data_IF_965950647187
#
_entry.id   IF_965950647187
#
_cell.length_a   1.000
_cell.length_b   1.000
_cell.length_c   1.000
_cell.angle_alpha   90.00
_cell.angle_beta   90.00
_cell.angle_gamma   90.00
#
_symmetry.space_group_name_H-M   'P 1'
#
loop_
_entity.id
_entity.type
_entity.pdbx_description
1 polymer ?
#
# COMPACT_ATOMS: atom_id res chain seq x y z
N UNK A 1 -11.15 -17.59 9.90
CA UNK A 1 -9.86 -17.91 10.30
C UNK A 1 -9.15 -19.25 8.79
N UNK A 2 -9.88 -20.14 8.53
CA UNK A 2 -9.80 -21.05 7.33
C UNK A 2 -9.79 -20.20 6.49
N UNK A 3 -10.48 -19.48 5.47
CA UNK A 3 -10.44 -18.46 4.54
C UNK A 3 -8.99 -17.50 4.38
N UNK A 4 -8.65 -17.15 5.68
CA UNK A 4 -7.52 -16.17 5.72
C UNK A 4 -6.24 -17.08 5.56
N UNK A 5 -6.16 -18.26 6.32
CA UNK A 5 -4.83 -19.07 5.71
C UNK A 5 -4.65 -19.63 4.83
N UNK A 6 -6.02 -19.25 3.90
CA UNK A 6 -5.87 -19.94 2.14
C UNK A 6 -5.02 -19.04 1.47
N UNK A 7 -5.48 -18.10 1.82
CA UNK A 7 -5.34 -16.93 1.11
C UNK A 7 -3.73 -16.36 1.37
N UNK A 8 -2.80 -16.24 2.62
CA UNK A 8 -1.43 -16.88 2.59
C UNK A 8 -0.79 -17.89 1.89
N UNK A 9 -1.05 -18.95 1.76
CA UNK A 9 -0.62 -19.86 1.29
C UNK A 9 -0.24 -19.09 -0.17
N UNK A 10 -0.90 -18.37 -0.72
CA UNK A 10 -1.10 -18.05 -2.46
C UNK A 10 -0.29 -16.76 -2.85
N UNK A 11 0.14 -16.13 -1.31
CA UNK A 11 0.97 -14.71 -1.71
C UNK A 11 1.61 -14.73 -1.76
N UNK A 12 2.86 -14.93 -2.81
CA UNK A 12 3.98 -15.12 -3.30
C UNK A 12 5.06 -13.85 -3.13
N UNK A 13 4.56 -12.95 -3.07
CA UNK A 13 5.83 -11.66 -3.08
C UNK A 13 4.40 -9.88 -2.67
N UNK A 14 4.93 -9.16 -2.24
CA UNK A 14 4.89 -8.18 -2.25
C UNK A 14 5.26 -7.03 -3.12
N UNK A 15 4.81 -6.11 -4.06
CA UNK A 15 5.13 -5.55 -4.85
C UNK A 15 4.94 -4.09 -4.26
N UNK A 16 6.19 -3.18 -5.03
CA UNK A 16 6.20 -1.93 -4.72
C UNK A 16 7.18 -1.40 -5.96
N UNK A 17 6.78 0.20 -5.98
CA UNK A 17 7.74 0.79 -7.21
C UNK A 17 8.44 2.05 -5.75
N UNK A 18 9.77 2.10 -6.78
CA UNK A 18 10.65 2.49 -5.87
C UNK A 18 11.27 4.23 -6.90
N UNK A 19 11.32 5.16 -6.53
CA UNK A 19 11.91 6.25 -7.12
C UNK A 19 13.79 5.59 -6.73
N UNK A 20 14.19 5.75 -7.93
CA UNK A 20 16.03 4.91 -7.73
C UNK A 20 16.69 5.72 -7.12
N UNK A 21 16.22 6.98 -7.44
CA UNK A 21 17.30 8.23 -6.99
C UNK A 21 17.23 8.49 -5.33
N UNK A 22 16.34 8.29 -4.91
CA UNK A 22 15.45 8.45 -3.68
C UNK A 22 15.90 7.71 -2.73
N UNK A 23 15.42 6.61 -3.47
CA UNK A 23 15.32 5.23 -2.56
C UNK A 23 14.10 4.90 -1.53
N UNK A 24 13.05 5.44 -2.18
CA UNK A 24 11.54 5.94 -1.24
C UNK A 24 10.72 5.13 -2.13
N UNK A 25 9.53 4.96 -1.76
CA UNK A 25 8.42 4.59 -2.55
C UNK A 25 7.68 5.88 -3.38
N UNK A 26 7.39 5.32 -4.22
CA UNK A 26 6.62 6.57 -5.69
C UNK A 26 5.73 7.22 -4.94
N UNK A 27 4.54 6.98 -4.53
CA UNK A 27 3.45 7.75 -3.97
C UNK A 27 3.96 8.01 -2.06
N UNK A 28 4.48 7.23 -1.50
CA UNK A 28 4.15 7.62 0.33
C UNK A 28 5.45 7.82 0.54
N UNK A 29 6.60 7.93 -0.48
CA UNK A 29 7.57 8.60 0.34
C UNK A 29 8.64 7.82 1.07
N UNK A 30 7.91 6.63 1.52
CA UNK A 30 8.57 5.23 2.40
C UNK A 30 10.05 4.95 2.01
N UNK A 31 11.18 5.11 3.14
CA UNK A 31 11.99 4.51 2.59
C UNK A 31 12.17 2.79 2.66
N UNK A 32 12.97 2.64 1.43
CA UNK A 32 13.17 1.28 1.09
C UNK A 32 13.81 0.35 2.19
N UNK A 33 14.14 0.79 3.17
CA UNK A 33 14.91 -0.08 4.43
C UNK A 33 13.62 -0.38 5.24
N UNK A 34 12.61 0.64 5.63
CA UNK A 34 11.12 0.48 5.77
C UNK A 34 10.53 -0.51 5.24
N UNK A 35 10.11 -0.51 4.26
CA UNK A 35 9.13 -1.71 3.39
C UNK A 35 9.64 -3.07 3.24
N UNK A 36 11.37 -3.19 3.23
CA UNK A 36 11.84 -4.28 3.17
C UNK A 36 11.84 -5.01 5.06
N UNK A 37 11.85 -4.10 5.84
CA UNK A 37 11.93 -4.78 7.11
C UNK A 37 9.66 -4.82 7.37
N UNK A 38 9.03 -4.05 6.62
CA UNK A 38 7.63 -3.89 6.62
C UNK A 38 7.49 -5.74 6.23
N UNK A 39 7.85 -6.26 4.75
CA UNK A 39 8.05 -7.26 4.32
C UNK A 39 8.47 -8.73 4.96
N UNK A 40 9.37 -8.37 5.71
CA UNK A 40 10.13 -9.48 6.66
C UNK A 40 9.37 -9.49 8.13
N UNK A 41 8.67 -8.60 8.72
CA UNK A 41 7.86 -8.67 9.51
C UNK A 41 6.82 -9.64 8.86
N UNK A 42 6.44 -9.10 8.33
CA UNK A 42 5.16 -10.03 7.98
C UNK A 42 5.33 -11.43 6.98
N UNK A 43 6.69 -11.86 6.91
CA UNK A 43 7.34 -13.23 6.05
C UNK A 43 6.84 -12.85 4.56
N UNK A 44 6.73 -12.56 3.64
CA UNK A 44 6.28 -12.50 2.27
C UNK A 44 7.42 -11.75 1.76
N UNK A 45 8.29 -11.80 0.78
CA UNK A 45 9.44 -11.18 -0.21
C UNK A 45 8.37 -10.10 -0.51
N UNK A 46 9.75 -8.66 -0.62
CA UNK A 46 9.13 -7.69 -1.40
C UNK A 46 10.29 -7.75 -2.50
N UNK A 47 9.27 -7.42 -3.50
CA UNK A 47 9.92 -7.26 -5.08
C UNK A 47 9.72 -5.61 -5.61
N UNK A 48 10.62 -5.14 -5.72
CA UNK A 48 11.48 -4.16 -6.22
C UNK A 48 11.26 -3.63 -7.43
N UNK A 49 10.10 -2.71 -7.79
CA UNK A 49 10.25 -2.06 -9.38
C UNK A 49 11.25 -0.66 -9.06
N UNK A 50 12.01 -0.16 -9.74
CA UNK A 50 12.77 0.52 -9.43
C UNK A 50 11.98 1.22 -10.83
N UNK A 51 11.87 2.94 -10.42
CA UNK A 51 11.38 3.81 -11.56
C UNK A 51 12.59 4.73 -11.75
N UNK A 52 12.55 5.66 -12.72
CA UNK A 52 13.49 6.55 -12.84
C UNK A 52 12.75 8.21 -12.17
N UNK A 53 13.44 8.77 -11.66
CA UNK A 53 13.16 10.11 -11.36
C UNK A 53 11.98 11.30 -11.74
N UNK A 54 12.20 10.68 -13.14
CA UNK A 54 11.58 11.46 -14.60
C UNK A 54 10.77 11.06 -15.13
N UNK A 55 10.86 9.43 -15.08
CA UNK A 55 9.96 8.80 -15.63
C UNK A 55 8.66 9.14 -15.89
N UNK A 56 8.05 9.01 -17.13
CA UNK A 56 6.97 9.20 -17.27
C UNK A 56 5.64 7.89 -17.16
N UNK A 57 4.76 8.26 -17.80
CA UNK A 57 3.39 7.11 -17.39
C UNK A 57 4.20 6.01 -18.17
N UNK A 58 4.75 6.13 -18.87
CA UNK A 58 4.99 5.06 -20.33
C UNK A 58 6.29 4.35 -19.54
N UNK A 59 7.29 4.91 -18.83
CA UNK A 59 8.48 4.40 -17.88
C UNK A 59 8.00 3.08 -16.74
N UNK A 60 6.65 4.07 -16.37
CA UNK A 60 5.88 3.42 -15.34
C UNK A 60 4.98 2.04 -15.76
N UNK A 61 4.61 1.98 -17.23
CA UNK A 61 4.12 0.76 -17.54
C UNK A 61 4.73 -0.46 -17.92
N UNK A 62 5.98 0.30 -18.53
CA UNK A 62 7.25 -0.72 -18.92
C UNK A 62 7.98 -1.34 -17.89
N UNK A 63 7.92 -0.71 -16.68
CA UNK A 63 8.98 -1.91 -15.67
C UNK A 63 7.51 -2.38 -15.10
N UNK A 64 6.37 -2.14 -14.76
CA UNK A 64 5.15 -2.96 -14.81
C UNK A 64 5.49 -3.89 -14.95
N UNK A 65 5.23 -4.40 -16.27
CA UNK A 65 4.56 -4.75 -17.23
C UNK A 65 6.29 -5.89 -17.70
N UNK A 66 7.53 -5.81 -17.12
CA UNK A 66 8.39 -6.51 -16.65
C UNK A 66 8.25 -7.12 -15.52
N UNK A 67 7.41 -6.68 -14.24
CA UNK A 67 7.40 -7.50 -13.55
C UNK A 67 6.26 -7.98 -13.46
N UNK A 68 5.00 -7.99 -14.42
CA UNK A 68 3.94 -8.61 -14.17
C UNK A 68 4.67 -9.89 -15.35
N UNK A 69 5.59 -10.02 -15.95
CA UNK A 69 6.14 -11.04 -16.94
C UNK A 69 7.06 -11.73 -15.93
N UNK A 70 7.77 -11.54 -15.07
CA UNK A 70 8.55 -12.26 -14.11
C UNK A 70 7.68 -13.09 -13.28
N UNK A 71 6.52 -12.44 -12.59
CA UNK A 71 5.67 -12.83 -12.01
C UNK A 71 4.86 -14.13 -12.51
N UNK A 72 4.53 -14.00 -13.76
CA UNK A 72 3.93 -14.63 -14.89
C UNK A 72 4.54 -15.79 -14.86
N UNK A 73 6.02 -16.36 -15.52
CA UNK A 73 6.73 -17.40 -15.45
C UNK A 73 7.22 -17.96 -14.13
N UNK A 74 6.86 -17.71 -13.29
CA UNK A 74 6.50 -18.18 -12.02
C UNK A 74 5.18 -18.69 -11.73
N UNK A 75 4.06 -18.53 -12.05
CA UNK A 75 2.85 -19.28 -12.05
C UNK A 75 2.40 -18.35 -11.20
N UNK A 76 2.16 -17.06 -11.56
CA UNK A 76 1.39 -16.04 -10.62
C UNK A 76 -0.07 -15.69 -11.94
N UNK A 77 -1.06 -15.61 -11.43
CA UNK A 77 -2.18 -15.85 -12.04
C UNK A 77 -2.74 -14.41 -11.41
N UNK A 78 -2.81 -13.54 -10.83
CA UNK A 78 -3.43 -12.64 -9.83
C UNK A 78 -2.96 -11.72 -9.40
N UNK A 79 -2.75 -10.58 -9.37
CA UNK A 79 -2.50 -9.37 -8.65
C UNK A 79 -3.44 -8.92 -8.12
N UNK A 80 -3.35 -8.45 -6.41
CA UNK A 80 -4.07 -8.06 -5.59
C UNK A 80 -3.47 -6.51 -5.08
N UNK A 81 -4.71 -5.71 -5.49
CA UNK A 81 -4.55 -4.63 -5.28
C UNK A 81 -5.44 -3.85 -3.85
N UNK A 82 -5.58 -3.13 -3.22
CA UNK A 82 -6.39 -2.98 -2.37
C UNK A 82 -7.50 -1.14 -2.27
N UNK A 83 -8.03 -1.02 -3.98
CA UNK A 83 -8.25 0.30 -3.99
C UNK A 83 -10.10 -0.38 -3.94
N UNK A 84 -10.82 0.63 -3.27
CA UNK A 84 -11.98 0.31 -2.94
C UNK A 84 -13.25 1.25 -4.04
N UNK A 85 -12.94 2.01 -4.76
CA UNK A 85 -13.92 2.48 -5.78
C UNK A 85 -13.44 3.23 -7.22
N UNK A 86 -12.22 3.50 -7.21
CA UNK A 86 -10.78 4.05 -8.44
C UNK A 86 -11.40 3.21 -9.52
N UNK A 87 -12.73 3.45 -10.03
CA UNK A 87 -12.74 3.06 -11.05
C UNK A 87 -11.72 3.18 -12.41
N UNK A 88 -11.25 4.17 -12.62
CA UNK A 88 -10.42 4.87 -14.04
C UNK A 88 -8.97 3.83 -13.51
N UNK A 89 -8.77 3.73 -11.95
CA UNK A 89 -7.47 3.22 -11.79
C UNK A 89 -7.48 1.77 -12.17
N UNK A 90 -8.67 1.25 -11.45
CA UNK A 90 -9.17 -0.33 -12.02
C UNK A 90 -9.16 -0.84 -13.38
N UNK A 91 -9.54 0.09 -14.53
CA UNK A 91 -9.86 0.20 -15.40
C UNK A 91 -8.21 0.27 -16.10
N UNK A 92 -7.33 1.05 -15.48
CA UNK A 92 -5.86 0.94 -16.07
C UNK A 92 -5.27 0.19 -15.95
N UNK A 93 -5.07 -0.45 -14.79
CA UNK A 93 -4.83 -2.13 -14.30
C UNK A 93 -5.38 -3.23 -15.22
N UNK A 94 -6.56 -3.48 -15.02
CA UNK A 94 -6.76 -4.49 -16.24
C UNK A 94 -6.40 -4.15 -17.55
N UNK A 95 -6.72 -3.22 -18.22
CA UNK A 95 -5.81 -2.87 -19.31
C UNK A 95 -4.15 -3.71 -19.44
N UNK A 96 -3.29 -3.26 -18.26
CA UNK A 96 -1.94 -3.45 -18.64
C UNK A 96 -2.06 -4.90 -18.36
N UNK A 97 -2.76 -5.48 -17.49
CA UNK A 97 -2.49 -6.86 -17.08
C UNK A 97 -3.15 -8.01 -17.33
N UNK A 98 -4.63 -7.74 -17.87
CA UNK A 98 -5.48 -8.96 -19.19
C UNK A 98 -4.49 -9.22 -20.19
N UNK A 99 -3.80 -8.91 -21.18
CA UNK A 99 -2.85 -9.03 -22.08
C UNK A 99 -2.44 -10.23 -21.78
N UNK A 100 -1.39 -9.96 -20.57
CA UNK A 100 -0.47 -10.89 -20.33
C UNK A 100 -1.07 -12.36 -19.86
N UNK A 101 -2.33 -12.37 -19.36
CA UNK A 101 -3.22 -13.61 -18.45
C UNK A 101 -3.22 -12.99 -17.49
N UNK A 102 -2.97 -11.85 -16.81
CA UNK A 102 -3.17 -11.67 -15.31
C UNK A 102 -4.36 -10.89 -14.73
N UNK A 103 -5.28 -11.86 -14.01
CA UNK A 103 -6.38 -11.41 -13.31
C UNK A 103 -5.84 -9.69 -12.25
N UNK A 104 -6.69 -9.01 -12.40
CA UNK A 104 -7.08 -7.80 -11.57
C UNK A 104 -7.77 -8.37 -10.37
N UNK A 105 -7.29 -8.22 -8.93
CA UNK A 105 -8.17 -8.67 -8.11
C UNK A 105 -8.53 -7.75 -7.03
N UNK A 106 -9.69 -7.30 -6.76
CA UNK A 106 -9.87 -6.17 -5.88
C UNK A 106 -10.62 -6.61 -4.43
N UNK A 107 -9.98 -7.07 -3.56
CA UNK A 107 -10.89 -7.33 -2.66
C UNK A 107 -11.83 -6.84 -2.01
N UNK A 108 -11.83 -5.24 -1.95
CA UNK A 108 -12.16 -4.08 -1.14
C UNK A 108 -13.52 -3.40 -1.93
N UNK A 109 -13.40 -4.38 -3.35
CA UNK A 109 -13.99 -3.15 -4.04
C UNK A 109 -15.83 -3.52 -4.25
N UNK A 110 -16.68 -2.30 -4.25
CA UNK A 110 -17.55 -1.97 -3.98
C UNK A 110 -18.98 -2.88 -3.41
N UNK A 111 -17.59 -3.78 -2.05
CA UNK A 111 -18.28 -4.63 -1.70
C UNK A 111 -18.54 -3.95 -0.30
N UNK A 112 -18.50 -2.97 0.00
CA UNK A 112 -19.05 -1.80 1.21
C UNK A 112 -18.70 -0.34 0.87
N UNK A 113 -19.15 -0.01 1.78
CA UNK A 113 -18.72 1.82 1.70
C UNK A 113 -17.50 1.71 2.33
N UNK A 114 -16.36 2.88 2.05
CA UNK A 114 -15.37 3.61 2.69
C UNK A 114 -15.36 3.60 3.83
N UNK A 115 -16.72 3.96 4.60
CA UNK A 115 -16.63 4.24 6.15
C UNK A 115 -16.63 2.65 6.72
N UNK A 116 -17.52 1.50 6.25
CA UNK A 116 -17.51 0.64 6.55
C UNK A 116 -15.93 -0.19 6.89
N UNK A 117 -14.93 -0.17 5.38
CA UNK A 117 -13.66 -0.43 5.50
C UNK A 117 -12.78 0.31 6.25
N UNK A 118 -13.29 1.65 6.78
CA UNK A 118 -12.33 1.81 7.92
C UNK A 118 -12.69 1.96 9.20
N UNK A 119 -13.97 1.34 9.68
CA UNK A 119 -14.52 0.40 10.47
C UNK A 119 -13.77 -1.04 10.78
N UNK A 120 -13.92 -1.88 9.88
CA UNK A 120 -13.03 -3.22 9.72
C UNK A 120 -11.66 -2.84 9.98
N UNK A 121 -10.74 -1.57 9.51
CA UNK A 121 -9.28 -1.59 9.78
C UNK A 121 -9.33 -1.47 11.20
N UNK A 122 -10.19 -0.18 11.63
CA UNK A 122 -9.77 -0.05 13.52
C UNK A 122 -10.51 -1.00 13.91
N UNK A 123 -11.06 -2.40 13.75
CA UNK A 123 -11.36 -3.43 14.39
C UNK A 123 -10.26 -4.68 14.18
N UNK A 124 -9.43 -4.30 13.28
CA UNK A 124 -8.18 -5.22 12.79
C UNK A 124 -7.39 -5.89 13.68
N UNK A 125 -6.93 -4.64 14.44
CA UNK A 125 -5.69 -4.38 15.51
C UNK A 125 -4.74 -3.95 14.07
N UNK A 126 -4.67 -3.79 12.91
CA UNK A 126 -3.59 -2.95 12.17
C UNK A 126 -3.23 -1.56 13.14
N UNK A 127 -2.42 -1.04 12.84
CA UNK A 127 -1.32 0.10 13.53
C UNK A 127 -0.87 0.79 12.19
N UNK A 128 -1.26 1.81 11.99
CA UNK A 128 -0.91 2.96 10.74
C UNK A 128 -0.64 4.04 11.00
N UNK A 129 0.39 4.77 11.01
CA UNK A 129 0.68 6.33 10.68
C UNK A 129 0.68 7.06 9.59
N UNK A 130 0.09 8.26 9.46
CA UNK A 130 0.20 8.76 8.00
C UNK A 130 2.00 9.45 8.15
N UNK A 131 1.90 9.28 6.62
CA UNK A 131 3.12 9.42 6.42
C UNK A 131 3.31 10.72 5.34
N UNK A 132 2.07 10.92 4.72
CA UNK A 132 2.04 12.28 3.74
C UNK A 132 0.64 12.77 3.82
N UNK A 133 0.36 14.06 3.64
CA UNK A 133 -0.96 14.94 3.62
C UNK A 133 -1.23 15.55 2.44
N UNK A 134 -2.16 16.03 1.62
CA UNK A 134 -1.76 16.89 0.69
C UNK A 134 -2.15 18.32 1.70
N UNK A 135 -1.83 19.71 0.99
CA UNK A 135 -1.55 20.71 1.84
C UNK A 135 -2.88 21.27 2.19
N UNK A 136 -3.64 21.02 1.37
CA UNK A 136 -5.07 21.59 0.94
C UNK A 136 -6.21 20.61 2.50
N UNK A 137 -5.25 19.63 3.05
CA UNK A 137 -6.18 18.47 3.36
C UNK A 137 -5.87 18.70 4.94
N UNK A 138 -5.35 17.09 5.40
CA UNK A 138 -5.04 17.41 7.08
C UNK A 138 -3.91 18.51 7.84
N UNK A 139 -3.33 19.35 7.03
CA UNK A 139 -2.17 19.60 7.31
C UNK A 139 -1.01 19.51 7.66
N UNK A 140 -0.02 19.80 7.66
CA UNK A 140 1.35 19.27 8.09
C UNK A 140 1.32 18.19 9.72
N UNK A 141 0.57 18.88 10.33
CA UNK A 141 0.30 18.71 11.82
C UNK A 141 0.08 16.61 12.67
N UNK A 142 -0.87 16.63 11.08
CA UNK A 142 -1.50 14.99 10.69
C UNK A 142 -0.08 13.88 10.38
N UNK A 143 1.34 14.73 10.16
CA UNK A 143 1.93 13.50 9.72
C UNK A 143 2.57 13.05 11.04
N UNK A 144 2.65 12.11 11.65
CA UNK A 144 3.18 10.90 12.38
C UNK A 144 1.59 10.67 13.14
N UNK A 145 0.67 11.36 13.17
CA UNK A 145 -0.09 10.29 14.07
C UNK A 145 -0.92 9.41 13.78
N UNK A 146 -0.97 8.18 14.17
CA UNK A 146 -1.91 7.26 14.15
C UNK A 146 -3.07 6.80 13.77
N UNK A 147 -4.01 6.60 12.81
CA UNK A 147 -4.67 6.22 12.10
C UNK A 147 -5.54 5.42 13.17
N UNK A 148 -6.76 6.40 14.08
CA UNK A 148 -7.20 6.08 14.88
C UNK A 148 -8.55 6.21 15.23
N UNK A 149 -9.94 5.80 15.77
CA UNK A 149 -10.88 6.52 15.77
C UNK A 149 -11.18 8.25 16.16
N UNK A 150 -10.28 8.35 17.17
CA UNK A 150 -10.03 9.51 17.63
C UNK A 150 -10.11 11.02 15.97
N UNK A 151 -8.90 10.35 15.49
CA UNK A 151 -8.45 10.79 14.13
C UNK A 151 -9.55 10.99 12.89
N UNK A 152 -10.36 9.52 12.56
CA UNK A 152 -11.18 9.74 12.01
C UNK A 152 -12.59 10.71 12.22
N UNK A 153 -12.41 10.65 13.49
CA UNK A 153 -13.76 11.64 14.29
C UNK A 153 -13.17 12.87 13.95
N UNK A 154 -12.00 13.51 13.59
CA UNK A 154 -11.69 14.45 13.63
C UNK A 154 -11.58 14.80 11.67
N UNK A 155 -11.70 14.12 10.77
CA UNK A 155 -12.01 14.28 9.73
C UNK A 155 -12.57 15.46 9.12
N UNK A 156 -12.86 16.27 8.08
CA UNK A 156 -13.73 16.90 7.64
C UNK A 156 -14.85 15.97 6.70
N UNK A 157 -15.96 16.36 6.71
CA UNK A 157 -16.94 15.59 6.19
C UNK A 157 -17.11 15.34 4.89
N UNK A 158 -16.53 16.09 4.21
CA UNK A 158 -16.02 15.65 2.44
C UNK A 158 -14.94 14.53 2.17
N UNK A 159 -14.03 14.34 3.48
CA UNK A 159 -12.89 13.49 3.28
C UNK A 159 -13.43 12.08 3.27
N UNK A 160 -12.46 11.40 2.23
CA UNK A 160 -12.71 9.85 2.44
C UNK A 160 -11.39 9.20 3.48
N UNK A 161 -12.70 8.62 4.35
CA UNK A 161 -11.19 8.22 5.77
C UNK A 161 -10.95 7.19 5.74
N UNK A 162 -10.73 6.36 4.52
CA UNK A 162 -9.24 6.17 4.11
C UNK A 162 -8.02 6.23 3.02
N UNK A 163 -8.75 7.85 2.48
CA UNK A 163 -7.58 8.42 2.22
C UNK A 163 -7.65 8.23 0.89
N UNK A 164 -8.89 7.19 -0.29
CA UNK A 164 -8.93 6.97 -1.41
C UNK A 164 -8.70 8.08 -2.34
N UNK A 165 -8.66 9.20 -2.47
CA UNK A 165 -8.89 10.24 -3.18
C UNK A 165 -7.50 10.74 -3.25
N UNK A 166 -6.38 10.45 -2.42
CA UNK A 166 -5.03 10.58 -2.27
C UNK A 166 -4.80 11.68 -1.00
N UNK A 167 -5.65 11.96 -0.36
CA UNK A 167 -5.92 12.65 0.76
C UNK A 167 -4.85 13.12 1.82
N UNK A 168 -4.48 11.44 1.92
CA UNK A 168 -3.61 11.08 2.70
C UNK A 168 -2.71 9.89 2.31
N UNK A 169 -1.79 9.71 2.69
CA UNK A 169 -0.98 8.30 2.56
C UNK A 169 -0.22 7.64 4.34
N UNK A 170 -0.13 6.74 3.87
CA UNK A 170 0.12 5.89 5.52
C UNK A 170 1.43 4.93 5.20
N UNK A 171 1.58 4.53 6.64
CA UNK A 171 2.53 3.20 6.34
C UNK A 171 2.16 2.88 7.80
N UNK A 172 1.87 1.22 7.37
CA UNK A 172 1.78 0.28 8.61
C UNK A 172 2.60 -0.02 9.31
N UNK A 173 2.86 -0.33 10.40
CA UNK A 173 3.96 -0.90 11.47
C UNK A 173 3.51 -1.64 12.13
N UNK A 174 2.66 -2.29 12.56
CA UNK A 174 2.08 -3.40 13.61
C UNK A 174 0.67 -3.88 13.26
N UNK A 175 0.55 -4.84 14.10
CA UNK A 175 -0.63 -5.45 14.22
C UNK A 175 -0.64 -6.83 13.84
N UNK A 176 -1.74 -8.29 13.89
CA UNK A 176 -1.94 -9.49 14.19
C UNK A 176 -0.87 -10.10 12.85
N UNK A 177 -0.53 -9.50 11.42
CA UNK A 177 0.22 -10.13 10.41
C UNK A 177 1.23 -9.89 10.64
N UNK A 178 2.25 -9.25 11.33
CA UNK A 178 3.46 -8.37 11.73
C UNK A 178 3.87 -9.84 13.14
N UNK A 179 5.30 -10.03 12.46
CA UNK A 179 5.88 -10.69 13.70
C UNK A 179 6.53 -9.84 14.56
N UNK A 180 6.84 -8.75 14.25
CA UNK A 180 7.39 -7.72 15.34
C UNK A 180 6.90 -6.10 15.07
N UNK A 181 6.54 -5.41 15.81
CA UNK A 181 6.30 -3.95 15.73
C UNK A 181 7.99 -3.06 14.94
N UNK A 182 7.71 -2.46 14.13
CA UNK A 182 8.64 -1.81 13.19
C UNK A 182 9.08 -0.46 14.17
N UNK A 183 8.28 0.15 14.60
CA UNK A 183 8.58 2.06 15.14
C UNK A 183 9.59 1.39 16.47
N UNK A 184 9.65 -0.06 17.26
CA UNK A 184 10.22 -0.40 18.01
C UNK A 184 11.98 -0.56 18.23
N UNK A 185 12.27 -0.34 16.67
CA UNK A 185 13.48 -1.11 16.84
C UNK A 185 14.88 0.44 17.07
N UNK A 186 15.52 -0.12 17.85
CA UNK A 186 16.56 0.82 18.65
C UNK A 186 17.34 1.71 17.63
N UNK A 187 16.73 2.22 16.67
CA UNK A 187 17.39 3.03 15.08
C UNK A 187 16.96 4.06 14.61
N UNK A 188 15.46 4.01 15.11
CA UNK A 188 14.59 4.63 15.21
C UNK A 188 14.90 6.42 15.23
N UNK A 189 16.09 6.35 16.70
CA UNK A 189 16.13 7.50 17.40
C UNK A 189 17.09 8.64 16.37
N UNK A 190 17.45 8.27 15.11
CA UNK A 190 18.53 9.09 14.74
C UNK A 190 18.27 9.72 13.32
N UNK A 191 17.43 9.16 12.91
CA UNK A 191 16.90 9.75 11.84
C UNK A 191 15.36 10.31 11.90
N UNK A 192 15.52 11.87 12.42
CA UNK A 192 14.67 12.75 12.15
C UNK A 192 13.49 12.63 10.68
N UNK A 193 12.20 11.78 10.99
CA UNK A 193 11.68 12.64 9.39
C UNK A 193 11.59 13.61 9.54
#
# INVERSE_FOLDING_TARGET
RQRQMCIRDNIVALLTTINRDSQRSTMHGIPLPLLQAQADSIGIPLHIVNLTPQGNLENYAEAMTCAALHFKEQGVTHFIFGDIYLHDVRAYRERQLAPLGIEVVEPLWGVVSSEIVMQQYLASGLKTVIVTTQADGLGMDAIGREVDADLIASLPKEMDPNGENGEYHTFCYDGPIFSSCLLYTSDAADDRI
#
